data_IF_613809058112
#
_entry.id   IF_613809058112
#
_cell.length_a   1.000
_cell.length_b   1.000
_cell.length_c   1.000
_cell.angle_alpha   90.00
_cell.angle_beta   90.00
_cell.angle_gamma   90.00
#
_symmetry.space_group_name_H-M   'P 1'
#
loop_
_entity.id
_entity.type
_entity.pdbx_description
1 polymer ?
#
# COMPACT_ATOMS: atom_id res chain seq x y z
N UNK A 1 16.10 7.96 -1.71
CA UNK A 1 15.81 8.34 -3.34
C UNK A 1 15.97 9.80 -3.68
N UNK A 2 15.26 10.94 -2.68
CA UNK A 2 15.93 12.34 -2.87
C UNK A 2 17.37 12.74 -2.67
N UNK A 3 17.88 11.73 -1.97
CA UNK A 3 19.06 12.62 -1.37
C UNK A 3 20.12 12.58 -2.45
N UNK A 4 20.53 13.56 -3.20
CA UNK A 4 21.41 14.01 -4.08
C UNK A 4 22.61 13.64 -3.83
N UNK A 5 23.25 13.31 -2.77
CA UNK A 5 24.23 12.77 -2.18
C UNK A 5 24.61 11.31 -2.08
N UNK A 6 23.79 10.42 -2.42
CA UNK A 6 23.32 9.20 -2.63
C UNK A 6 23.85 8.60 -4.06
N UNK A 7 24.64 7.55 -4.02
CA UNK A 7 24.63 7.01 -5.12
C UNK A 7 24.09 5.93 -5.43
N UNK A 8 23.59 6.05 -7.23
CA UNK A 8 22.02 4.48 -7.47
C UNK A 8 22.50 3.62 -6.98
N UNK A 9 23.67 2.54 -6.89
CA UNK A 9 23.69 1.12 -6.31
C UNK A 9 23.64 1.33 -4.83
N UNK A 10 23.45 2.63 -3.92
CA UNK A 10 23.34 2.67 -2.67
C UNK A 10 21.68 2.73 -2.26
N UNK A 11 21.19 3.33 -3.47
CA UNK A 11 19.47 3.30 -3.61
C UNK A 11 18.89 2.80 -4.18
N UNK A 12 19.20 1.74 -4.86
CA UNK A 12 18.56 0.22 -5.10
C UNK A 12 18.85 -0.86 -4.28
N UNK A 13 19.58 -0.87 -3.14
CA UNK A 13 20.38 -1.46 -2.62
C UNK A 13 19.44 -1.41 -1.14
N UNK A 14 19.22 0.04 -0.81
CA UNK A 14 18.11 0.10 0.37
C UNK A 14 16.77 0.15 -0.04
N UNK A 15 16.12 0.25 -1.25
CA UNK A 15 15.20 -0.38 -1.95
C UNK A 15 14.78 -1.58 -2.23
N UNK A 16 15.70 -2.54 -2.22
CA UNK A 16 16.02 -4.05 -2.12
C UNK A 16 15.23 -4.49 -0.44
N UNK A 17 15.84 -4.02 0.29
CA UNK A 17 15.64 -4.33 2.00
C UNK A 17 14.73 -3.69 2.32
N UNK A 18 13.64 -2.46 1.86
CA UNK A 18 12.97 -2.23 2.24
C UNK A 18 11.10 -2.77 1.73
N UNK A 19 12.07 -3.45 0.22
CA UNK A 19 11.09 -4.48 -0.24
C UNK A 19 10.91 -5.70 0.18
N UNK A 20 11.79 -6.63 0.97
CA UNK A 20 12.08 -7.45 1.00
C UNK A 20 11.80 -7.56 3.16
N UNK A 21 11.59 -6.35 3.59
CA UNK A 21 11.17 -6.41 4.82
C UNK A 21 9.36 -5.99 4.78
N UNK A 22 9.33 -5.29 3.93
CA UNK A 22 7.42 -5.39 3.08
C UNK A 22 6.98 -6.40 3.05
N UNK A 23 7.57 -7.35 2.09
CA UNK A 23 7.06 -8.70 1.88
C UNK A 23 7.13 -9.89 3.28
N UNK A 24 8.06 -9.52 3.97
CA UNK A 24 8.59 -10.31 5.24
C UNK A 24 7.10 -10.09 5.85
N UNK A 25 6.85 -8.80 6.60
CA UNK A 25 5.90 -8.42 7.42
C UNK A 25 4.67 -8.38 6.98
N UNK A 26 4.46 -8.85 5.36
CA UNK A 26 2.87 -8.64 4.99
C UNK A 26 2.62 -10.46 5.30
N UNK A 27 3.42 -11.57 5.20
CA UNK A 27 3.53 -12.59 5.11
C UNK A 27 3.21 -13.31 6.73
N UNK A 28 3.83 -12.43 7.52
CA UNK A 28 3.58 -12.50 8.95
C UNK A 28 2.34 -12.16 9.26
N UNK A 29 2.12 -10.95 8.78
CA UNK A 29 0.33 -10.52 9.17
C UNK A 29 -0.76 -11.58 8.61
N UNK A 30 -0.46 -12.31 7.18
CA UNK A 30 -1.20 -13.39 6.79
C UNK A 30 -1.21 -14.27 7.37
N UNK A 31 -0.31 -14.96 8.30
CA UNK A 31 -0.49 -15.96 9.18
C UNK A 31 -0.53 -15.97 10.53
N UNK A 32 -1.21 -14.18 10.86
CA UNK A 32 -1.67 -13.79 12.36
C UNK A 32 -0.35 -13.83 13.05
N UNK A 33 0.49 -13.39 12.85
CA UNK A 33 1.45 -12.98 12.97
C UNK A 33 1.69 -11.08 13.39
N UNK A 34 0.35 -10.45 12.41
CA UNK A 34 0.36 -8.93 12.42
C UNK A 34 0.47 -8.82 14.46
N UNK A 35 0.35 -6.84 14.53
CA UNK A 35 -0.32 -6.74 15.64
C UNK A 35 -1.18 -6.34 15.82
N UNK A 36 -1.88 -5.38 15.05
CA UNK A 36 -2.72 -4.59 14.74
C UNK A 36 -4.19 -5.57 15.41
N UNK A 37 -4.95 -6.17 15.35
CA UNK A 37 -5.67 -7.38 15.99
C UNK A 37 -5.38 -7.40 17.24
N UNK A 38 -4.15 -8.27 17.67
CA UNK A 38 -3.73 -8.14 18.99
C UNK A 38 -4.00 -7.30 19.40
N UNK A 39 -3.59 -5.78 19.39
CA UNK A 39 -3.65 -4.41 20.35
C UNK A 39 -5.22 -4.44 20.19
N UNK A 40 -5.75 -4.54 19.44
CA UNK A 40 -7.47 -4.33 19.64
C UNK A 40 -7.83 -5.31 20.41
N UNK A 41 -7.09 -6.03 20.62
CA UNK A 41 -7.97 -7.11 21.47
C UNK A 41 -7.74 -6.91 22.85
N UNK A 42 -6.82 -6.52 23.03
CA UNK A 42 -6.04 -6.25 24.01
C UNK A 42 -7.04 -4.67 24.77
N UNK A 43 -7.21 -4.32 23.79
CA UNK A 43 -8.11 -2.67 23.91
C UNK A 43 -9.25 -3.22 24.61
N UNK A 44 -10.20 -4.00 23.59
CA UNK A 44 -11.70 -4.34 24.25
C UNK A 44 -11.31 -5.50 25.31
N UNK A 45 -10.63 -6.02 25.79
CA UNK A 45 -10.28 -6.34 27.10
C UNK A 45 -10.28 -5.43 27.88
N UNK A 46 -9.24 -4.42 27.85
CA UNK A 46 -9.17 -3.53 29.20
C UNK A 46 -10.56 -2.64 29.36
N UNK A 47 -11.34 -2.48 27.96
CA UNK A 47 -12.19 -1.55 28.82
C UNK A 47 -13.27 -2.63 29.26
N UNK A 48 -13.33 -4.08 29.01
CA UNK A 48 -14.25 -4.62 30.01
C UNK A 48 -13.88 -5.29 31.26
N UNK A 49 -12.33 -4.90 31.43
CA UNK A 49 -11.76 -4.96 33.10
C UNK A 49 -12.23 -3.73 33.71
N UNK A 50 -12.49 -2.68 33.22
CA UNK A 50 -12.46 -1.17 33.27
C UNK A 50 -10.82 -0.88 33.99
N UNK A 51 -9.70 -1.27 32.79
CA UNK A 51 -8.30 -0.81 32.94
C UNK A 51 -7.93 -0.17 31.96
N UNK A 52 -7.24 0.92 32.54
CA UNK A 52 -6.70 2.32 31.74
C UNK A 52 -5.40 1.55 31.36
N UNK A 53 -4.87 1.77 30.42
CA UNK A 53 -3.38 1.19 29.62
C UNK A 53 -3.31 2.92 28.52
N UNK A 54 -2.40 3.40 29.62
CA UNK A 54 -1.39 4.79 28.58
C UNK A 54 -1.11 4.02 27.14
N UNK A 55 -0.70 2.98 27.08
CA UNK A 55 0.33 2.50 25.65
C UNK A 55 -0.81 1.94 25.03
N UNK A 56 -2.21 1.88 25.21
CA UNK A 56 -2.89 1.44 23.93
C UNK A 56 -4.03 2.34 23.95
N UNK A 57 -3.70 3.81 24.48
CA UNK A 57 -4.43 5.07 24.61
C UNK A 57 -3.37 5.31 23.40
N UNK A 58 -2.19 5.60 23.80
CA UNK A 58 -1.02 5.97 22.48
C UNK A 58 -1.40 4.91 21.38
N UNK A 59 -0.79 4.16 21.24
CA UNK A 59 -0.73 3.64 19.88
C UNK A 59 -2.03 3.30 19.16
N UNK A 60 -3.12 3.59 19.77
CA UNK A 60 -4.30 3.48 18.89
C UNK A 60 -4.92 5.00 18.44
N UNK A 61 -4.26 5.83 19.09
CA UNK A 61 -4.57 7.23 18.69
C UNK A 61 -4.64 7.93 17.08
N UNK A 62 -2.97 6.93 16.78
CA UNK A 62 -2.51 7.58 15.91
C UNK A 62 -3.24 7.30 14.07
N UNK A 63 -3.66 8.01 13.43
CA UNK A 63 -4.79 7.85 12.33
C UNK A 63 -4.07 7.32 10.72
N UNK A 64 -4.70 6.32 10.55
CA UNK A 64 -4.15 5.95 9.06
C UNK A 64 -4.16 6.82 8.40
N UNK A 65 -3.80 7.75 7.67
CA UNK A 65 -3.48 8.39 6.79
C UNK A 65 -3.39 8.21 5.34
N UNK A 66 -2.83 6.86 5.37
CA UNK A 66 -2.74 6.42 4.06
C UNK A 66 -3.59 4.90 4.22
N UNK A 67 -4.53 4.40 3.62
CA UNK A 67 -5.32 3.35 4.13
C UNK A 67 -5.29 2.66 2.32
N UNK A 68 -4.56 1.69 2.48
CA UNK A 68 -4.37 1.12 1.19
C UNK A 68 -4.82 -0.50 1.19
N UNK A 69 -5.19 -1.33 0.06
CA UNK A 69 -5.85 -2.17 0.07
C UNK A 69 -5.53 -2.84 -1.95
N UNK A 70 -4.72 -4.39 -1.55
CA UNK A 70 -5.14 -4.45 -2.94
C UNK A 70 -6.07 -5.62 -3.42
N UNK A 71 -6.40 -5.67 -4.65
CA UNK A 71 -7.93 -6.51 -5.10
C UNK A 71 -7.21 -7.02 -5.96
N UNK A 72 -6.67 -8.47 -5.70
CA UNK A 72 -5.85 -9.54 -6.70
C UNK A 72 -7.26 -10.20 -7.34
N UNK A 73 -6.98 -9.92 -8.62
CA UNK A 73 -8.46 -10.60 -9.89
C UNK A 73 -7.96 -11.70 -10.00
N UNK A 74 -6.45 -12.23 -9.83
CA UNK A 74 -5.96 -13.62 -9.85
C UNK A 74 -5.22 -13.94 -8.83
N UNK A 75 -5.99 -15.41 -7.94
CA UNK A 75 -5.02 -15.99 -7.06
C UNK A 75 -4.74 -16.99 -7.58
N UNK A 76 -3.39 -17.41 -7.66
CA UNK A 76 -2.86 -18.99 -8.22
C UNK A 76 -3.01 -18.91 -9.95
N UNK A 77 -2.58 -20.10 -10.38
CA UNK A 77 -2.34 -20.07 -11.59
C UNK A 77 -3.41 -21.15 -12.23
N UNK A 78 -4.92 -20.96 -11.50
CA UNK A 78 -6.26 -21.16 -12.14
C UNK A 78 -6.97 -20.72 -13.04
N UNK A 79 -6.67 -19.28 -13.30
CA UNK A 79 -7.73 -18.65 -14.26
C UNK A 79 -6.39 -17.51 -15.30
N UNK A 80 -6.40 -17.76 -16.50
CA UNK A 80 -5.58 -17.42 -17.93
C UNK A 80 -6.37 -16.11 -17.78
N UNK A 81 -6.18 -14.54 -17.60
CA UNK A 81 -6.62 -13.28 -17.76
C UNK A 81 -6.77 -12.70 -19.15
N UNK A 82 -5.69 -13.66 -20.17
CA UNK A 82 -5.19 -13.35 -21.16
C UNK A 82 -6.35 -13.78 -22.24
N UNK A 83 -7.01 -15.14 -21.89
CA UNK A 83 -7.93 -15.83 -22.28
C UNK A 83 -9.58 -15.67 -22.12
N UNK A 84 -9.50 -14.40 -20.94
CA UNK A 84 -11.23 -14.64 -20.53
C UNK A 84 -10.86 -12.60 -20.11
N UNK A 85 -10.91 -12.03 -21.25
CA UNK A 85 -10.77 -10.42 -21.37
C UNK A 85 -11.98 -9.96 -20.32
N UNK A 86 -13.30 -10.42 -20.75
CA UNK A 86 -14.40 -10.15 -20.30
C UNK A 86 -14.75 -9.90 -18.58
N UNK A 87 -14.01 -10.67 -18.03
CA UNK A 87 -13.69 -11.24 -16.28
C UNK A 87 -12.70 -10.15 -16.09
N UNK A 88 -12.45 -9.62 -16.48
CA UNK A 88 -11.25 -8.49 -16.51
C UNK A 88 -12.05 -7.26 -16.10
N UNK A 89 -11.35 -6.80 -14.67
CA UNK A 89 -11.98 -5.12 -14.21
C UNK A 89 -11.33 -4.51 -13.74
N UNK A 90 -11.87 -3.03 -14.20
CA UNK A 90 -10.50 -2.22 -13.35
C UNK A 90 -10.37 -1.98 -11.55
N UNK A 91 -10.95 -2.33 -11.23
CA UNK A 91 -11.26 -2.62 -9.93
C UNK A 91 -12.18 -1.79 -9.16
N UNK A 92 -12.28 -1.91 -7.60
CA UNK A 92 -12.76 -0.91 -6.69
C UNK A 92 -11.95 0.08 -6.02
N UNK A 93 -12.67 1.30 -5.51
CA UNK A 93 -12.29 2.01 -5.04
C UNK A 93 -12.84 2.38 -3.15
N UNK A 94 -12.24 3.05 -2.37
CA UNK A 94 -12.83 3.31 -1.02
C UNK A 94 -12.84 4.71 -0.72
N UNK A 95 -13.26 5.22 0.23
CA UNK A 95 -12.76 7.22 0.52
C UNK A 95 -11.95 6.81 1.52
N UNK A 96 -11.06 7.88 1.82
CA UNK A 96 -10.05 7.84 3.54
C UNK A 96 -10.75 7.89 4.23
N UNK A 97 -9.76 6.91 5.22
CA UNK A 97 -10.39 6.65 7.01
C UNK A 97 -9.92 7.55 7.66
N UNK A 98 -8.55 8.41 7.29
CA UNK A 98 -8.75 9.64 8.27
C UNK A 98 -9.51 11.04 7.50
N UNK A 99 -9.66 11.94 8.06
CA UNK A 99 -9.67 13.32 7.55
C UNK A 99 -8.72 14.07 6.50
N UNK A 100 -7.69 13.78 7.03
CA UNK A 100 -6.30 14.38 6.52
C UNK A 100 -5.66 13.42 6.07
N UNK A 101 -6.64 12.31 5.36
CA UNK A 101 -5.55 10.80 4.58
C UNK A 101 -6.16 10.61 2.97
N UNK A 102 -5.60 9.48 2.71
CA UNK A 102 -5.44 8.87 1.22
C UNK A 102 -6.17 7.43 1.86
N UNK A 103 -7.50 7.46 0.83
CA UNK A 103 -8.12 5.73 0.46
C UNK A 103 -7.28 5.64 -1.09
N UNK A 104 -6.27 4.79 -1.20
CA UNK A 104 -5.85 4.00 -2.03
C UNK A 104 -5.80 2.62 -2.19
N UNK A 105 -6.44 2.41 -3.47
CA UNK A 105 -6.69 0.85 -3.40
C UNK A 105 -6.07 0.35 -4.89
N UNK A 106 -5.72 -0.45 -5.21
CA UNK A 106 -5.16 -0.79 -6.76
C UNK A 106 -4.91 -2.21 -6.71
N UNK A 107 -4.86 -2.64 -8.51
CA UNK A 107 -4.81 -4.08 -9.25
C UNK A 107 -4.09 -4.33 -10.14
N UNK A 108 -3.35 -5.17 -10.00
CA UNK A 108 -2.84 -5.93 -11.00
C UNK A 108 -3.44 -6.60 -11.84
N UNK A 109 -3.51 -6.29 -13.21
CA UNK A 109 -4.16 -6.84 -13.86
C UNK A 109 -3.23 -7.42 -15.50
N UNK A 110 -3.31 -8.69 -15.25
CA UNK A 110 -2.10 -9.83 -15.88
C UNK A 110 -0.99 -9.32 -15.78
N UNK A 111 0.31 -9.20 -16.81
CA UNK A 111 1.54 -8.65 -16.05
C UNK A 111 1.90 -7.00 -16.86
N UNK A 112 1.28 -6.60 -16.94
CA UNK A 112 1.27 -5.67 -18.29
C UNK A 112 0.52 -3.88 -17.10
N UNK A 113 -0.38 -4.36 -16.66
CA UNK A 113 -1.08 -2.79 -16.03
C UNK A 113 -1.10 -3.02 -14.91
N UNK A 114 -1.17 -1.68 -13.97
CA UNK A 114 -1.77 -1.42 -12.90
C UNK A 114 -2.71 -0.60 -12.87
N UNK A 115 -3.65 -0.50 -12.13
CA UNK A 115 -4.64 0.28 -11.81
C UNK A 115 -4.94 1.17 -10.40
N UNK A 116 -4.36 1.73 -10.81
CA UNK A 116 -4.84 2.48 -8.97
C UNK A 116 -6.41 3.49 -8.35
N UNK A 117 -6.88 3.01 -7.96
CA UNK A 117 -7.68 4.25 -7.50
C UNK A 117 -7.26 5.09 -6.14
N UNK A 118 -7.52 6.03 -6.12
CA UNK A 118 -6.88 7.52 -5.33
C UNK A 118 -8.14 8.41 -4.55
N UNK A 119 -8.29 8.43 -3.51
CA UNK A 119 -9.22 9.45 -3.31
C UNK A 119 -8.84 10.00 -1.70
N UNK A 120 -9.44 11.38 -1.56
CA UNK A 120 -8.75 12.18 -0.64
C UNK A 120 -10.31 12.98 -0.47
N UNK A 121 -10.88 13.85 0.93
CA UNK A 121 -11.68 14.37 1.33
C UNK A 121 -11.61 15.91 0.72
N UNK A 122 -12.33 16.59 0.04
CA UNK A 122 -12.16 18.23 -0.59
C UNK A 122 -12.14 19.16 0.89
N UNK A 123 -12.48 18.66 1.78
CA UNK A 123 -12.41 19.18 3.32
C UNK A 123 -11.07 19.55 3.60
N UNK A 124 -10.01 18.73 3.12
CA UNK A 124 -8.68 18.93 3.63
C UNK A 124 -7.78 19.33 2.64
N UNK A 125 -7.39 20.59 3.02
CA UNK A 125 -6.39 21.09 1.86
C UNK A 125 -4.95 20.87 1.50
N UNK A 126 -4.45 19.85 2.47
CA UNK A 126 -3.65 19.42 2.67
C UNK A 126 -3.76 17.92 1.45
N UNK A 127 -4.44 17.71 1.08
CA UNK A 127 -4.95 16.36 0.39
C UNK A 127 -5.21 16.41 -0.81
N UNK A 128 -5.12 15.87 -1.62
CA UNK A 128 -5.49 16.15 -3.48
C UNK A 128 -4.90 14.77 -4.03
N UNK A 129 -6.14 13.98 -4.27
CA UNK A 129 -6.15 12.73 -5.00
C UNK A 129 -5.27 12.41 -6.56
N UNK A 130 -5.05 13.90 -7.41
CA UNK A 130 -4.63 13.93 -8.75
C UNK A 130 -3.63 13.99 -8.25
N UNK A 131 -2.97 15.02 -7.25
CA UNK A 131 -1.58 15.47 -7.05
C UNK A 131 -1.16 14.09 -6.33
N UNK A 132 -1.42 13.08 -5.57
CA UNK A 132 -0.80 12.01 -5.06
C UNK A 132 -1.02 11.09 -6.39
N UNK A 133 -1.98 10.78 -7.46
CA UNK A 133 -1.82 9.99 -8.45
C UNK A 133 -0.69 10.46 -8.99
N UNK A 134 -0.27 11.88 -9.27
CA UNK A 134 0.94 11.99 -10.07
C UNK A 134 2.22 11.69 -9.41
N UNK A 135 2.53 12.04 -8.19
CA UNK A 135 3.60 11.44 -7.43
C UNK A 135 3.50 9.79 -7.18
N UNK A 136 2.87 8.97 -7.72
CA UNK A 136 2.59 7.75 -7.67
C UNK A 136 3.36 7.57 -8.88
N UNK A 137 2.96 8.02 -9.95
CA UNK A 137 3.44 7.48 -11.24
C UNK A 137 4.81 7.82 -11.56
N UNK A 138 5.15 9.06 -10.55
CA UNK A 138 6.60 9.28 -10.70
C UNK A 138 7.45 8.89 -9.99
N UNK A 139 6.99 8.35 -8.63
CA UNK A 139 7.70 6.90 -8.02
C UNK A 139 7.70 5.59 -8.79
N UNK A 140 6.84 5.36 -9.30
CA UNK A 140 6.81 4.00 -9.79
C UNK A 140 7.91 4.18 -11.13
N UNK A 141 8.15 4.90 -11.58
CA UNK A 141 8.88 5.92 -13.30
C UNK A 141 10.18 5.80 -12.39
N UNK A 142 10.55 6.58 -11.20
CA UNK A 142 11.89 6.67 -10.69
C UNK A 142 12.16 5.00 -10.21
N UNK A 143 11.35 3.58 -10.00
CA UNK A 143 11.70 2.66 -9.70
C UNK A 143 12.31 2.13 -11.13
N UNK A 144 11.59 2.27 -12.06
CA UNK A 144 11.63 1.41 -13.00
C UNK A 144 13.75 1.96 -13.43
N UNK A 145 13.79 3.44 -13.55
CA UNK A 145 14.51 3.98 -13.70
C UNK A 145 15.76 3.40 -12.88
N UNK A 146 15.59 2.95 -11.71
CA UNK A 146 16.50 2.61 -10.43
C UNK A 146 17.00 1.47 -10.72
N UNK A 147 16.37 0.33 -11.46
CA UNK A 147 16.65 -0.91 -11.88
C UNK A 147 17.38 -1.39 -13.35
N UNK A 148 17.60 0.05 -13.95
CA UNK A 148 17.60 0.21 -15.19
C UNK A 148 16.93 0.25 -16.23
N UNK A 149 15.69 -0.35 -16.22
CA UNK A 149 15.12 -0.98 -17.29
C UNK A 149 14.70 0.06 -18.32
N UNK A 150 14.26 0.04 -19.19
CA UNK A 150 13.67 0.83 -20.22
C UNK A 150 12.49 0.91 -20.68
N UNK A 151 11.53 1.84 -20.46
CA UNK A 151 10.43 2.42 -20.78
C UNK A 151 10.26 1.37 -21.88
N UNK A 152 9.24 0.11 -21.72
CA UNK A 152 8.81 -1.02 -22.63
C UNK A 152 9.92 -2.24 -22.80
N UNK A 153 10.95 -2.45 -21.73
CA UNK A 153 12.05 -2.91 -21.80
C UNK A 153 10.85 -4.93 -21.81
N UNK A 154 10.69 -5.63 -22.53
CA UNK A 154 10.70 -6.74 -22.77
C UNK A 154 11.58 -7.83 -21.87
N UNK A 155 10.89 -8.68 -21.12
CA UNK A 155 11.58 -9.84 -20.70
C UNK A 155 12.55 -10.73 -21.48
#
# INVERSE_FOLDING_TARGET
>A
MEDPTQTVEQRLRLFKIASEKHQHLYRLAMTGSGIDRHLFCLYVVSKYLAVESPFLKEVLSEPWRLSTSQTPQQQVELFHLDKNPEYVSSGGGFGPVADDGYGVSYVLVGDNLINFHVSSKFSCPETDSHRFGKHLREALTDMITLFGFKSNSKK
#
